data_IF_909892208192
#
_entry.id   IF_909892208192
#
_cell.length_a   1.000
_cell.length_b   1.000
_cell.length_c   1.000
_cell.angle_alpha   90.00
_cell.angle_beta   90.00
_cell.angle_gamma   90.00
#
_symmetry.space_group_name_H-M   'P 1'
#
loop_
_entity.id
_entity.type
_entity.pdbx_description
1 polymer ?
#
# COMPACT_ATOMS: atom_id res chain seq x y z
N UNK A 1 -8.61 -28.17 19.69
CA UNK A 1 -10.02 -27.94 18.74
C UNK A 1 -9.69 -26.62 17.38
N UNK A 2 -8.92 -27.17 16.72
CA UNK A 2 -8.94 -26.35 15.87
C UNK A 2 -9.92 -25.93 14.80
N UNK A 3 -10.53 -24.71 14.78
CA UNK A 3 -11.36 -23.76 14.07
C UNK A 3 -11.07 -23.92 12.44
N UNK A 4 -12.06 -24.43 11.77
CA UNK A 4 -11.94 -24.41 10.09
C UNK A 4 -12.40 -23.41 9.92
N UNK A 5 -11.59 -22.84 8.95
CA UNK A 5 -12.01 -21.97 7.20
C UNK A 5 -12.35 -20.29 7.94
N UNK A 6 -11.57 -19.46 8.30
CA UNK A 6 -11.46 -18.31 8.21
C UNK A 6 -11.26 -18.09 6.63
N UNK A 7 -12.14 -18.38 6.10
CA UNK A 7 -11.89 -17.54 4.51
C UNK A 7 -11.76 -15.64 4.46
N UNK A 8 -10.68 -15.36 4.02
CA UNK A 8 -10.25 -14.08 4.38
C UNK A 8 -11.36 -13.38 3.60
N UNK A 9 -12.16 -12.50 4.02
CA UNK A 9 -13.13 -11.81 3.32
C UNK A 9 -12.54 -10.56 3.45
N UNK A 10 -12.37 -9.82 2.08
CA UNK A 10 -11.83 -8.47 2.34
C UNK A 10 -13.60 -7.76 2.41
N UNK A 11 -13.62 -8.09 3.91
CA UNK A 11 -14.47 -6.61 4.26
C UNK A 11 -13.98 -5.39 4.81
N UNK A 12 -13.36 -4.28 4.21
CA UNK A 12 -12.58 -3.44 4.46
C UNK A 12 -12.57 -2.45 3.40
N UNK A 13 -12.49 -1.08 3.32
CA UNK A 13 -12.04 0.05 2.10
C UNK A 13 -10.38 0.02 2.18
N UNK A 14 -9.70 -1.29 2.73
CA UNK A 14 -8.26 -1.09 2.46
C UNK A 14 -8.10 -2.48 1.14
N UNK A 15 -7.61 -2.15 0.63
CA UNK A 15 -6.86 -3.10 -0.55
C UNK A 15 -5.78 -3.69 -0.30
N UNK A 16 -5.32 -4.56 -0.54
CA UNK A 16 -4.26 -5.54 -0.24
C UNK A 16 -3.38 -6.01 -1.39
N UNK A 17 -2.55 -6.11 -1.76
CA UNK A 17 -1.73 -6.42 -3.09
C UNK A 17 -0.66 -6.68 -2.84
N UNK A 18 0.20 -7.65 -3.31
CA UNK A 18 1.46 -8.24 -3.52
C UNK A 18 1.92 -8.04 -5.02
N UNK A 19 3.18 -7.52 -4.96
CA UNK A 19 4.16 -7.35 -6.30
C UNK A 19 5.46 -8.01 -6.08
N UNK A 20 5.88 -8.58 -7.29
CA UNK A 20 6.88 -9.40 -7.43
C UNK A 20 7.79 -8.46 -8.20
N UNK A 21 9.25 -8.61 -7.41
CA UNK A 21 10.06 -7.84 -8.69
C UNK A 21 10.95 -9.19 -9.01
N UNK A 22 12.13 -8.42 -10.31
CA UNK A 22 12.17 -9.45 -11.21
C UNK A 22 13.43 -10.34 -10.04
N UNK A 23 13.71 -9.56 -9.15
CA UNK A 23 14.74 -10.81 -8.55
C UNK A 23 14.13 -11.55 -7.12
N UNK A 24 13.16 -11.91 -7.30
CA UNK A 24 11.94 -12.40 -6.77
C UNK A 24 11.21 -11.66 -4.97
N UNK A 25 12.05 -10.43 -5.13
CA UNK A 25 11.45 -9.70 -3.71
C UNK A 25 9.97 -9.68 -3.79
N UNK A 26 8.94 -9.75 -3.09
CA UNK A 26 7.84 -9.09 -3.08
C UNK A 26 7.52 -7.97 -1.98
N UNK A 27 6.55 -7.43 -2.12
CA UNK A 27 6.34 -5.93 -2.10
C UNK A 27 5.02 -6.80 -1.51
N UNK A 28 4.18 -6.74 0.07
CA UNK A 28 3.32 -6.63 0.31
C UNK A 28 2.75 -5.26 0.65
N UNK A 29 1.75 -4.50 0.19
CA UNK A 29 1.03 -3.81 0.10
C UNK A 29 -0.27 -3.41 0.92
N UNK A 30 -0.79 -2.77 2.02
CA UNK A 30 -1.77 -2.13 2.23
C UNK A 30 -2.20 -1.01 2.22
N UNK A 31 -3.12 -1.09 1.61
CA UNK A 31 -3.89 0.78 1.00
C UNK A 31 -5.16 0.95 1.69
N UNK A 32 -4.91 2.02 2.38
CA UNK A 32 -6.13 2.84 3.38
C UNK A 32 -6.43 3.90 2.36
N UNK A 33 -7.66 4.76 2.70
CA UNK A 33 -8.44 5.84 1.89
C UNK A 33 -7.43 6.88 1.92
N UNK A 34 -7.17 7.37 0.49
CA UNK A 34 -6.31 8.75 0.88
C UNK A 34 -7.36 10.14 1.63
N UNK A 35 -8.44 9.91 1.70
CA UNK A 35 -9.16 11.11 2.86
C UNK A 35 -8.61 10.45 4.52
N UNK A 36 -7.99 9.57 4.80
CA UNK A 36 -7.79 9.24 6.27
C UNK A 36 -6.53 9.83 6.71
N UNK A 37 -6.60 10.84 7.83
CA UNK A 37 -5.62 11.80 8.63
C UNK A 37 -5.00 10.45 9.03
N UNK A 38 -3.46 10.56 9.18
CA UNK A 38 -2.62 9.72 9.85
C UNK A 38 -2.48 10.46 11.04
N UNK A 39 -2.58 11.30 11.80
CA UNK A 39 -2.54 11.65 13.09
C UNK A 39 -3.87 12.48 13.76
N UNK A 40 -4.12 12.84 14.94
CA UNK A 40 -4.93 13.35 15.51
C UNK A 40 -4.07 15.10 15.49
N UNK A 41 -4.82 15.69 16.07
CA UNK A 41 -4.63 17.44 16.11
C UNK A 41 -3.12 16.99 17.29
N UNK A 42 -3.77 16.15 18.11
CA UNK A 42 -2.69 16.12 19.57
C UNK A 42 -1.29 15.36 19.33
N UNK A 43 -1.18 14.85 17.80
CA UNK A 43 -0.23 14.20 17.29
C UNK A 43 -0.17 12.73 17.55
N UNK A 44 -1.44 12.16 18.29
CA UNK A 44 -1.01 10.25 17.84
C UNK A 44 -1.59 10.33 16.66
N UNK A 45 -0.91 8.95 16.25
CA UNK A 45 -1.86 8.45 15.64
C UNK A 45 -3.09 7.89 14.86
N UNK A 46 -3.65 8.05 13.92
CA UNK A 46 -5.14 7.35 14.05
C UNK A 46 -5.20 5.95 14.22
N UNK A 47 -6.12 5.42 14.01
CA UNK A 47 -6.75 3.96 14.46
C UNK A 47 -6.17 3.64 13.14
N UNK A 48 -6.90 4.22 11.40
CA UNK A 48 -6.77 3.60 10.50
C UNK A 48 -4.65 3.59 10.30
N UNK A 49 -3.90 4.34 11.00
CA UNK A 49 -2.39 4.06 10.54
C UNK A 49 -2.05 2.39 11.68
N UNK A 50 -2.66 3.18 12.81
CA UNK A 50 -1.94 1.76 14.00
C UNK A 50 -2.52 0.61 13.08
N UNK A 51 -3.86 0.65 12.57
CA UNK A 51 -4.39 -0.82 12.16
C UNK A 51 -4.23 -1.17 11.24
N UNK A 52 -3.24 -0.46 10.08
CA UNK A 52 -2.67 -1.03 9.26
C UNK A 52 -1.27 -1.80 9.07
N UNK A 53 -0.55 -0.78 10.14
CA UNK A 53 0.72 -1.72 11.01
C UNK A 53 0.42 -2.77 11.42
N UNK A 54 -0.50 -2.94 12.28
CA UNK A 54 -1.15 -4.35 12.63
C UNK A 54 -1.16 -5.16 11.79
N UNK A 55 -2.01 -4.74 10.71
CA UNK A 55 -2.40 -5.79 9.42
C UNK A 55 -0.83 -6.23 8.88
N UNK A 56 -0.05 -5.17 9.14
CA UNK A 56 1.38 -6.06 8.20
C UNK A 56 2.00 -6.89 9.19
N UNK A 57 1.62 -6.45 10.70
CA UNK A 57 2.56 -7.11 11.46
C UNK A 57 1.73 -8.64 11.98
N UNK A 58 0.80 -8.58 11.53
CA UNK A 58 -0.42 -9.95 11.33
C UNK A 58 0.56 -10.35 10.13
N UNK A 59 0.39 -10.23 8.78
CA UNK A 59 0.73 -10.85 7.79
C UNK A 59 2.16 -11.21 7.35
N UNK A 60 3.00 -10.79 8.26
CA UNK A 60 4.68 -11.07 8.30
C UNK A 60 4.34 -12.29 9.75
N UNK A 61 3.76 -12.55 10.32
CA UNK A 61 3.64 -13.45 11.48
C UNK A 61 2.30 -15.06 10.62
N UNK A 62 1.99 -14.68 9.93
CA UNK A 62 1.45 -15.41 9.22
C UNK A 62 2.27 -16.15 7.92
N UNK A 63 3.03 -15.63 7.54
CA UNK A 63 3.73 -15.96 6.27
C UNK A 63 5.09 -16.64 7.18
N UNK A 64 5.39 -16.22 8.38
CA UNK A 64 6.45 -16.99 9.13
C UNK A 64 6.29 -18.43 9.44
N UNK A 65 4.98 -18.14 9.76
CA UNK A 65 4.05 -19.57 10.16
C UNK A 65 3.52 -20.49 9.26
N UNK A 66 3.33 -20.14 7.96
CA UNK A 66 2.82 -20.96 7.15
C UNK A 66 3.43 -21.03 6.03
N UNK A 67 4.87 -20.75 5.35
CA UNK A 67 5.36 -20.45 4.50
C UNK A 67 4.85 -21.44 3.05
N UNK A 68 5.19 -22.49 3.70
CA UNK A 68 5.14 -23.68 2.65
C UNK A 68 3.76 -23.55 2.00
N UNK A 69 2.28 -23.12 2.74
CA UNK A 69 1.13 -23.13 2.54
C UNK A 69 0.89 -21.50 1.66
N UNK A 70 1.94 -20.37 1.58
CA UNK A 70 1.98 -19.12 1.20
C UNK A 70 2.61 -19.35 0.15
N UNK A 71 3.64 -20.40 -0.05
CA UNK A 71 3.67 -20.45 -1.58
C UNK A 71 3.32 -21.15 -2.82
N UNK A 72 2.69 -22.42 -1.92
CA UNK A 72 1.50 -23.39 -2.47
C UNK A 72 0.25 -22.86 -3.29
N UNK A 73 0.01 -22.32 -1.91
CA UNK A 73 -1.95 -21.75 -2.45
C UNK A 73 -2.21 -20.14 -2.69
N UNK A 74 -1.18 -19.18 -2.96
CA UNK A 74 -0.86 -17.62 -2.64
C UNK A 74 0.15 -17.81 -3.97
N UNK A 75 0.73 -18.67 -3.62
CA UNK A 75 1.80 -18.60 -5.53
C UNK A 75 2.87 -17.48 -5.52
N UNK A 76 2.89 -17.61 -3.96
CA UNK A 76 4.05 -16.48 -3.43
C UNK A 76 5.51 -17.28 -3.22
N UNK A 77 6.08 -17.86 -4.41
CA UNK A 77 6.88 -18.68 -4.78
C UNK A 77 8.59 -18.02 -4.45
N UNK A 78 9.15 -18.47 -3.13
CA UNK A 78 10.52 -18.08 -2.52
C UNK A 78 10.39 -16.93 -2.47
N UNK A 79 9.32 -16.48 -1.52
CA UNK A 79 9.01 -15.10 -0.46
C UNK A 79 9.49 -15.28 0.70
N UNK A 80 10.36 -14.04 0.96
CA UNK A 80 11.23 -13.93 2.28
C UNK A 80 10.30 -14.35 3.83
N UNK A 81 10.41 -14.84 4.91
CA UNK A 81 9.87 -14.35 5.88
C UNK A 81 9.66 -12.74 5.99
N UNK A 82 10.88 -12.37 5.85
CA UNK A 82 10.24 -10.82 6.40
C UNK A 82 10.25 -10.00 4.58
N UNK A 83 8.86 -10.20 3.97
CA UNK A 83 9.25 -9.09 3.05
C UNK A 83 9.05 -7.41 3.58
N UNK A 84 9.38 -6.95 2.05
CA UNK A 84 9.44 -5.56 2.21
C UNK A 84 7.97 -5.29 2.43
N UNK A 85 7.45 -4.37 3.16
CA UNK A 85 5.70 -3.88 2.84
C UNK A 85 6.04 -2.50 2.67
N UNK A 86 4.77 -2.38 2.54
CA UNK A 86 4.37 -0.53 2.12
C UNK A 86 2.75 -0.54 2.30
N UNK A 87 2.90 0.42 3.55
CA UNK A 87 1.22 1.40 3.77
C UNK A 87 1.06 2.06 2.83
N UNK A 88 0.18 2.66 2.49
CA UNK A 88 -0.24 4.22 1.34
C UNK A 88 -1.40 4.53 1.91
N UNK A 89 -1.37 5.82 2.80
CA UNK A 89 -2.70 6.20 3.43
C UNK A 89 -2.68 7.67 3.81
N UNK A 90 -3.70 8.19 2.98
CA UNK A 90 -3.74 9.55 3.39
C UNK A 90 -3.19 10.20 2.14
N UNK A 91 -3.26 12.11 2.90
CA UNK A 91 -2.43 13.25 1.91
C UNK A 91 -1.28 13.72 2.65
N UNK A 92 -0.34 13.94 1.81
CA UNK A 92 0.88 15.03 2.53
C UNK A 92 0.34 16.44 3.25
N UNK A 93 -0.21 17.11 2.55
CA UNK A 93 -1.48 17.90 2.73
C UNK A 93 -1.73 18.35 4.56
N UNK A 94 -2.01 16.97 4.88
CA UNK A 94 -2.36 16.60 6.75
C UNK A 94 -1.62 16.64 7.04
N UNK A 95 -0.39 16.84 6.75
CA UNK A 95 0.76 16.34 7.72
C UNK A 95 1.90 17.59 8.23
N UNK A 96 1.94 17.58 9.47
CA UNK A 96 2.64 18.66 9.75
C UNK A 96 3.93 18.18 9.95
N UNK A 97 5.38 19.27 10.05
CA UNK A 97 6.53 18.62 10.25
C UNK A 97 7.26 17.88 11.15
N UNK A 98 6.11 18.27 12.49
CA UNK A 98 6.08 17.31 13.59
C UNK A 98 6.13 15.46 12.95
N UNK A 99 4.76 15.54 12.50
CA UNK A 99 3.93 14.57 12.03
C UNK A 99 5.13 13.52 11.02
N UNK A 100 5.88 14.36 10.21
CA UNK A 100 6.63 13.64 9.45
C UNK A 100 7.98 13.16 10.15
N UNK A 101 8.34 13.96 11.11
CA UNK A 101 9.21 13.40 12.10
C UNK A 101 9.17 12.01 13.10
N UNK A 102 7.53 12.00 13.28
CA UNK A 102 6.61 10.89 13.72
C UNK A 102 6.76 9.43 13.24
N UNK A 103 6.71 9.89 11.46
CA UNK A 103 5.94 8.91 10.82
C UNK A 103 7.23 8.61 10.32
N UNK A 104 8.26 8.63 10.50
CA UNK A 104 10.26 8.47 9.94
C UNK A 104 10.51 7.75 11.29
N UNK A 105 10.31 8.00 12.26
CA UNK A 105 10.32 7.20 13.36
C UNK A 105 9.91 5.83 13.80
N UNK A 106 9.04 6.33 13.06
CA UNK A 106 7.61 4.98 13.26
C UNK A 106 8.44 3.61 12.69
N UNK A 107 8.17 4.16 11.40
CA UNK A 107 9.18 3.18 9.95
C UNK A 107 10.41 2.79 10.93
N UNK A 108 11.63 3.61 11.68
CA UNK A 108 12.46 3.08 11.61
C UNK A 108 12.19 2.12 12.99
N UNK A 109 11.65 1.85 13.72
CA UNK A 109 11.30 0.77 14.40
C UNK A 109 10.62 -0.46 13.65
N UNK A 110 10.11 -0.57 12.64
CA UNK A 110 9.24 -1.39 11.98
C UNK A 110 10.65 -2.02 10.86
N UNK A 111 11.60 -2.53 10.15
CA UNK A 111 12.53 -3.36 9.42
C UNK A 111 11.69 -3.22 8.29
N UNK A 112 12.14 -3.27 7.15
CA UNK A 112 11.42 -3.15 5.74
C UNK A 112 9.82 -2.40 5.60
N UNK A 113 9.20 -1.83 6.74
CA UNK A 113 8.36 -1.12 6.36
C UNK A 113 8.66 0.37 6.06
N UNK A 114 7.48 0.65 4.69
CA UNK A 114 7.61 1.93 4.49
C UNK A 114 6.16 2.57 4.35
N UNK A 115 5.84 3.73 4.89
CA UNK A 115 4.57 4.62 4.51
C UNK A 115 4.58 5.80 4.03
N UNK A 116 3.53 5.67 2.82
CA UNK A 116 3.79 6.56 2.09
C UNK A 116 2.03 6.84 2.14
N UNK A 117 2.04 8.65 2.03
CA UNK A 117 0.86 8.99 1.03
C UNK A 117 0.42 9.23 -0.01
N UNK A 118 -0.34 8.85 -0.39
CA UNK A 118 -0.78 8.90 -1.68
C UNK A 118 -0.27 9.97 -2.60
N UNK A 119 0.19 11.24 -2.23
CA UNK A 119 0.79 11.94 -2.86
C UNK A 119 2.12 11.67 -3.04
N UNK A 120 2.94 10.94 -1.97
CA UNK A 120 3.95 10.36 -2.19
C UNK A 120 4.51 9.52 -3.01
N UNK A 121 3.77 8.42 -3.03
CA UNK A 121 3.21 7.55 -4.16
C UNK A 121 3.51 8.01 -5.64
N UNK A 122 2.59 8.95 -5.61
CA UNK A 122 2.49 9.77 -6.94
C UNK A 122 4.00 9.98 -6.93
N UNK A 123 4.32 10.78 -6.58
CA UNK A 123 6.19 11.91 -6.77
C UNK A 123 6.75 10.54 -7.27
N UNK A 124 6.78 9.72 -6.60
CA UNK A 124 7.54 8.62 -6.91
C UNK A 124 7.65 7.98 -7.88
N UNK A 125 6.40 7.86 -8.68
CA UNK A 125 5.80 7.16 -9.76
C UNK A 125 6.22 7.97 -11.02
N UNK A 126 6.20 9.14 -10.96
CA UNK A 126 6.59 10.20 -11.88
C UNK A 126 7.84 10.44 -11.86
N UNK A 127 8.79 10.52 -10.45
CA UNK A 127 10.31 10.75 -10.37
C UNK A 127 10.63 9.41 -11.25
N UNK A 128 10.23 7.78 -10.95
CA UNK A 128 11.02 6.61 -11.58
C UNK A 128 10.21 6.77 -13.11
N UNK A 129 9.53 6.92 -13.60
CA UNK A 129 8.57 7.42 -14.99
C UNK A 129 9.73 8.35 -15.43
N UNK A 130 9.64 9.57 -15.24
CA UNK A 130 10.81 10.40 -15.85
C UNK A 130 12.34 10.17 -15.89
N UNK A 131 12.85 9.37 -15.29
CA UNK A 131 14.06 8.93 -14.72
C UNK A 131 14.31 8.09 -16.11
N UNK A 132 13.42 6.80 -16.44
CA UNK A 132 13.30 5.80 -17.43
C UNK A 132 12.87 6.54 -18.88
N UNK A 133 11.74 7.70 -18.85
CA UNK A 133 11.27 7.92 -20.13
C UNK A 133 11.22 9.24 -20.83
N UNK A 134 12.22 10.47 -19.87
CA UNK A 134 11.98 11.50 -20.08
C UNK A 134 10.95 12.18 -19.33
N UNK A 135 10.86 13.70 -18.82
CA UNK A 135 9.84 14.92 -18.73
C UNK A 135 8.05 14.29 -19.13
N UNK A 136 7.38 14.19 -18.26
CA UNK A 136 5.99 13.92 -18.53
C UNK A 136 5.62 15.16 -19.67
N UNK A 137 6.19 16.09 -19.57
CA UNK A 137 5.99 16.91 -20.07
C UNK A 137 5.81 16.95 -21.85
N UNK A 138 6.88 16.75 -22.02
CA UNK A 138 6.86 16.73 -23.85
C UNK A 138 6.22 14.94 -24.24
N UNK A 139 5.90 14.30 -23.05
CA UNK A 139 4.99 13.37 -24.07
C UNK A 139 3.50 13.14 -23.94
N UNK A 140 3.19 14.19 -22.80
CA UNK A 140 1.57 14.58 -22.87
C UNK A 140 1.14 15.56 -24.31
N UNK A 141 2.27 15.83 -25.07
CA UNK A 141 1.92 16.09 -26.29
C UNK A 141 1.86 15.51 -27.67
N UNK A 142 1.66 14.37 -26.99
CA UNK A 142 2.01 12.95 -28.12
C UNK A 142 1.00 11.92 -27.72
N UNK A 143 0.83 11.59 -26.76
CA UNK A 143 -0.63 10.72 -26.21
C UNK A 143 -1.94 11.12 -25.98
N UNK A 144 -3.02 10.87 -27.43
CA UNK A 144 -3.94 10.89 -27.11
C UNK A 144 -4.47 9.63 -26.20
N UNK A 145 -4.49 10.61 -25.04
CA UNK A 145 -5.15 9.58 -24.04
C UNK A 145 -6.51 9.53 -24.52
N UNK A 146 -7.56 8.35 -24.54
CA UNK A 146 -8.40 8.11 -25.02
C UNK A 146 -9.42 8.40 -23.17
N UNK A 147 -9.35 8.96 -22.40
CA UNK A 147 -10.22 8.55 -20.71
C UNK A 147 -11.49 7.95 -21.67
N UNK A 148 -12.07 6.47 -21.03
CA UNK A 148 -12.85 5.93 -21.11
C UNK A 148 -13.80 6.29 -19.89
N UNK A 149 -14.31 7.01 -20.04
CA UNK A 149 -16.14 7.26 -19.12
C UNK A 149 -16.62 6.25 -19.00
N UNK A 150 -16.87 5.53 -18.32
CA UNK A 150 -18.03 4.46 -17.89
C UNK A 150 -19.09 5.52 -17.65
N UNK A 151 -20.00 6.20 -18.53
CA UNK A 151 -21.32 7.06 -18.12
C UNK A 151 -21.68 5.75 -17.18
N UNK A 152 -22.57 6.00 -15.96
CA UNK A 152 -23.04 4.59 -15.77
C UNK A 152 -24.24 5.71 -15.77
N UNK A 153 -25.12 5.63 -16.73
CA UNK A 153 -26.26 6.46 -16.73
C UNK A 153 -27.16 5.12 -18.06
N UNK A 154 -27.79 4.31 -17.43
CA UNK A 154 -29.16 4.53 -18.52
C UNK A 154 -29.52 2.86 -17.41
N UNK A 155 -30.69 2.67 -16.56
CA UNK A 155 -31.15 1.49 -16.40
C UNK A 155 -32.19 2.51 -15.82
N UNK A 156 -33.13 3.06 -16.29
CA UNK A 156 -34.95 3.44 -15.69
C UNK A 156 -35.51 3.58 -17.31
N UNK A 157 -36.05 2.29 -17.12
CA UNK A 157 -37.39 1.76 -18.17
C UNK A 157 -38.09 0.71 -17.73
#
# INVERSE_FOLDING_TARGET
MTQPGQKWRLESTSATSSFREPCNDYLLVEIEAPYRELFRKNGHPRHELTHAIGQIDDWLCYIQDNKAKVESELELHGISATPRTLVVIGRSATLTERNRRKLAVMQGRHPGLSIMTYDGLIDRARANFERHFGPLSLRAQNLNIYYYRHDATAATG
#
